data_IF_155427435257
#
_entry.id   IF_155427435257
#
_cell.length_a   1.000
_cell.length_b   1.000
_cell.length_c   1.000
_cell.angle_alpha   90.00
_cell.angle_beta   90.00
_cell.angle_gamma   90.00
#
_symmetry.space_group_name_H-M   'P 1'
#
loop_
_entity.id
_entity.type
_entity.pdbx_description
1 polymer ?
#
# COMPACT_ATOMS: atom_id res chain seq x y z
N UNK A 1 19.87 -57.79 -13.84
CA UNK A 1 19.40 -56.32 -14.00
C UNK A 1 17.67 -55.61 -13.56
N UNK A 2 17.46 -55.47 -13.36
CA UNK A 2 16.41 -54.96 -13.20
C UNK A 2 16.03 -53.27 -13.98
N UNK A 3 14.93 -52.94 -14.55
CA UNK A 3 14.59 -51.74 -15.23
C UNK A 3 14.33 -50.69 -13.74
N UNK A 4 15.15 -49.39 -14.19
CA UNK A 4 14.85 -48.92 -12.73
C UNK A 4 13.27 -47.70 -13.92
N UNK A 5 12.13 -47.83 -13.45
CA UNK A 5 11.15 -47.39 -13.80
C UNK A 5 11.43 -46.08 -13.06
N UNK A 6 11.74 -44.93 -13.94
CA UNK A 6 11.67 -43.23 -13.98
C UNK A 6 10.64 -42.76 -12.23
N UNK A 7 11.32 -42.37 -11.96
CA UNK A 7 10.66 -41.65 -10.90
C UNK A 7 10.23 -40.56 -11.09
N UNK A 8 8.51 -40.42 -11.25
CA UNK A 8 7.76 -39.49 -11.17
C UNK A 8 7.16 -38.51 -10.32
N UNK A 9 8.18 -37.59 -9.61
CA UNK A 9 7.59 -36.75 -8.51
C UNK A 9 6.74 -36.17 -8.84
N UNK A 10 5.62 -36.79 -8.05
CA UNK A 10 4.58 -36.47 -7.85
C UNK A 10 3.85 -35.85 -6.62
N UNK A 11 4.77 -34.61 -6.71
CA UNK A 11 4.37 -33.66 -5.33
C UNK A 11 3.76 -32.39 -5.90
N UNK A 12 2.78 -32.85 -6.50
CA UNK A 12 1.89 -31.94 -7.17
C UNK A 12 0.51 -31.88 -5.93
N UNK A 13 0.49 -30.67 -5.25
CA UNK A 13 -0.77 -30.33 -4.61
C UNK A 13 -1.96 -30.39 -4.80
N UNK A 14 -2.79 -31.08 -4.77
CA UNK A 14 -4.01 -31.32 -5.60
C UNK A 14 -4.55 -29.17 -5.78
N UNK A 15 -5.00 -29.36 -7.08
CA UNK A 15 -5.12 -28.00 -7.64
C UNK A 15 -6.24 -27.08 -6.59
N UNK A 16 -7.18 -27.52 -5.49
CA UNK A 16 -7.58 -26.53 -4.90
C UNK A 16 -7.01 -26.01 -4.11
N UNK A 17 -5.89 -26.62 -3.42
CA UNK A 17 -4.92 -26.50 -2.38
C UNK A 17 -4.06 -25.28 -2.78
N UNK A 18 -3.87 -25.69 -4.35
CA UNK A 18 -2.82 -24.21 -4.90
C UNK A 18 -3.81 -23.20 -5.30
N UNK A 19 -4.80 -23.20 -5.43
CA UNK A 19 -5.66 -22.01 -5.89
C UNK A 19 -6.07 -21.14 -4.54
N UNK A 20 -6.07 -21.96 -3.27
CA UNK A 20 -6.46 -21.12 -2.09
C UNK A 20 -5.14 -20.78 -1.54
N UNK A 21 -3.94 -21.38 -1.69
CA UNK A 21 -2.54 -20.93 -1.34
C UNK A 21 -2.18 -19.10 -2.50
N UNK A 22 -2.22 -19.80 -3.75
CA UNK A 22 -2.52 -18.45 -4.59
C UNK A 22 -3.44 -17.24 -3.94
N UNK A 23 -4.69 -17.32 -3.97
CA UNK A 23 -5.51 -16.27 -3.18
C UNK A 23 -5.25 -16.29 -1.97
N UNK A 24 -4.94 -16.76 -0.57
CA UNK A 24 -4.13 -15.96 0.27
C UNK A 24 -2.84 -15.26 -0.18
N UNK A 25 -1.55 -15.68 -0.84
CA UNK A 25 -0.67 -14.79 -1.00
C UNK A 25 -1.39 -13.20 -1.67
N UNK A 26 -2.12 -13.48 -2.32
CA UNK A 26 -2.53 -12.11 -3.37
C UNK A 26 -3.36 -11.16 -2.43
N UNK A 27 -4.18 -11.80 -0.72
CA UNK A 27 -4.97 -11.04 -0.36
C UNK A 27 -3.89 -10.74 0.52
N UNK A 28 -3.11 -11.14 1.21
CA UNK A 28 -1.77 -10.30 1.83
C UNK A 28 -0.59 -9.47 0.99
N UNK A 29 -0.35 -9.89 0.17
CA UNK A 29 0.43 -8.95 -1.09
C UNK A 29 -0.70 -7.46 -1.39
N UNK A 30 -1.94 -7.61 -1.15
CA UNK A 30 -2.96 -6.60 -1.89
C UNK A 30 -2.92 -5.98 -0.47
N UNK A 31 -2.98 -6.73 0.94
CA UNK A 31 -3.55 -5.69 2.23
C UNK A 31 -1.73 -5.25 2.52
N UNK A 32 -0.65 -5.91 2.52
CA UNK A 32 0.84 -5.18 2.36
C UNK A 32 0.72 -3.85 1.48
N UNK A 33 0.57 -3.87 0.49
CA UNK A 33 0.21 -3.33 -0.69
C UNK A 33 -0.32 -1.74 -0.38
N UNK A 34 -1.99 -2.10 -0.05
CA UNK A 34 -2.68 -0.79 0.52
C UNK A 34 -2.21 -0.02 2.03
N UNK A 35 -1.62 -1.21 2.83
CA UNK A 35 -0.47 -0.46 4.22
C UNK A 35 0.76 0.41 3.90
N UNK A 36 1.39 -0.01 3.11
CA UNK A 36 2.72 0.42 2.12
C UNK A 36 2.43 1.70 1.23
N UNK A 37 1.68 1.99 0.69
CA UNK A 37 1.19 3.17 0.32
C UNK A 37 0.20 4.36 0.66
N UNK A 38 -0.78 3.57 1.83
CA UNK A 38 -1.46 4.53 2.63
C UNK A 38 -0.61 5.30 3.85
N UNK A 39 0.38 4.38 4.53
CA UNK A 39 1.07 4.65 5.34
C UNK A 39 2.34 5.50 4.65
N UNK A 40 2.91 5.07 3.64
CA UNK A 40 3.87 6.05 2.70
C UNK A 40 3.47 7.13 2.59
N UNK A 41 1.92 7.49 2.01
CA UNK A 41 1.15 8.77 1.29
C UNK A 41 1.27 9.57 2.61
N UNK A 42 0.91 9.18 4.00
CA UNK A 42 0.96 10.12 5.29
C UNK A 42 2.26 10.46 5.59
N UNK A 43 3.00 9.34 5.16
CA UNK A 43 4.35 9.45 5.64
C UNK A 43 5.65 10.52 4.88
N UNK A 44 5.08 10.75 2.97
CA UNK A 44 5.42 11.41 2.42
C UNK A 44 4.76 12.99 2.42
N UNK A 45 3.37 13.01 2.77
CA UNK A 45 2.77 14.29 3.42
C UNK A 45 3.20 14.98 4.44
N UNK A 46 3.81 14.43 5.25
CA UNK A 46 4.68 14.79 6.51
C UNK A 46 5.76 15.27 5.97
N UNK A 47 6.49 14.40 5.43
CA UNK A 47 8.18 14.70 5.01
C UNK A 47 8.13 15.99 4.28
N UNK A 48 7.03 15.94 3.20
CA UNK A 48 6.84 16.71 2.11
C UNK A 48 6.70 18.61 2.37
N UNK A 49 6.27 18.31 3.63
CA UNK A 49 5.81 19.72 4.21
C UNK A 49 6.53 19.74 5.60
N UNK A 50 7.89 18.87 5.90
CA UNK A 50 8.60 18.92 7.13
C UNK A 50 9.27 19.99 6.74
N UNK A 51 10.45 20.68 7.79
CA UNK A 51 11.49 21.99 7.63
C UNK A 51 12.43 21.11 7.22
N UNK A 52 12.36 19.93 6.45
CA UNK A 52 13.35 19.04 6.28
C UNK A 52 13.78 18.55 4.85
N UNK A 53 12.29 19.31 4.09
CA UNK A 53 12.72 19.05 2.83
C UNK A 53 12.55 20.22 1.83
N UNK A 54 13.44 20.44 0.45
CA UNK A 54 13.12 21.05 -0.24
C UNK A 54 12.11 21.57 -0.99
N UNK A 55 11.55 20.80 -1.27
CA UNK A 55 10.12 20.95 -1.63
C UNK A 55 8.81 21.98 -1.26
N UNK A 56 9.34 22.58 -0.17
CA UNK A 56 7.80 23.08 1.26
C UNK A 56 7.98 24.85 0.30
N UNK A 57 7.16 24.89 -0.39
CA UNK A 57 7.20 26.06 -0.96
C UNK A 57 5.85 26.99 -0.07
N UNK A 58 4.81 25.92 0.63
CA UNK A 58 4.08 26.61 1.38
C UNK A 58 3.57 25.68 2.69
N UNK A 59 4.52 26.04 3.51
CA UNK A 59 3.98 25.58 4.95
C UNK A 59 2.95 24.89 5.36
N UNK A 60 2.30 24.14 6.44
CA UNK A 60 1.32 23.96 7.11
C UNK A 60 0.94 25.36 7.84
N UNK A 61 1.17 26.71 7.70
CA UNK A 61 1.27 27.53 8.23
C UNK A 61 0.16 27.91 7.65
N UNK A 62 -0.95 28.49 9.10
CA UNK A 62 -2.20 29.44 8.74
C UNK A 62 -2.50 30.26 8.07
N UNK A 63 -3.21 29.92 6.76
CA UNK A 63 -3.18 30.72 5.51
C UNK A 63 -4.38 31.94 6.06
N UNK A 64 -4.71 32.96 5.98
CA UNK A 64 -5.64 33.60 7.15
C UNK A 64 -6.93 33.88 6.28
N UNK A 65 -6.27 34.08 4.83
CA UNK A 65 -7.51 34.26 3.41
C UNK A 65 -8.45 32.48 3.42
N UNK A 66 -7.45 31.53 3.14
CA UNK A 66 -8.33 30.10 4.16
C UNK A 66 -9.22 30.02 4.67
N UNK A 67 -8.94 30.64 6.56
CA UNK A 67 -10.03 31.34 7.40
C UNK A 67 -10.90 32.53 7.05
N UNK A 68 -10.37 32.93 6.36
CA UNK A 68 -11.77 33.86 5.81
C UNK A 68 -12.78 33.63 5.02
N UNK A 69 -12.48 32.67 4.18
CA UNK A 69 -13.06 32.03 3.07
C UNK A 69 -13.65 31.02 3.68
N UNK A 70 -13.60 29.87 4.72
CA UNK A 70 -14.16 29.00 5.20
C UNK A 70 -15.47 29.50 5.68
N UNK A 71 -14.91 30.74 6.69
CA UNK A 71 -15.87 31.40 7.46
C UNK A 71 -17.47 31.86 6.78
N UNK A 72 -17.10 32.23 5.79
CA UNK A 72 -18.44 32.69 4.44
C UNK A 72 -19.03 32.09 4.15
N UNK A 73 -18.56 30.61 3.82
CA UNK A 73 -19.63 29.47 3.27
C UNK A 73 -20.35 28.48 4.93
N UNK A 74 -20.10 28.63 5.82
CA UNK A 74 -20.61 28.51 6.82
C UNK A 74 -21.67 29.80 7.21
N UNK A 75 -21.46 31.20 6.61
CA UNK A 75 -22.83 32.20 6.54
C UNK A 75 -23.70 31.83 5.68
N UNK A 76 -23.54 30.85 5.04
CA UNK A 76 -24.70 30.88 3.89
C UNK A 76 -26.02 29.74 4.64
#
# INVERSE_FOLDING_TARGET
MRPSFIRLNKNQLPLHVRATDVVHRLTVLGLVGICVIGGGGIAFNIWANSDWSPFNKKKLAFDENQYHEQRKGEEK
#
